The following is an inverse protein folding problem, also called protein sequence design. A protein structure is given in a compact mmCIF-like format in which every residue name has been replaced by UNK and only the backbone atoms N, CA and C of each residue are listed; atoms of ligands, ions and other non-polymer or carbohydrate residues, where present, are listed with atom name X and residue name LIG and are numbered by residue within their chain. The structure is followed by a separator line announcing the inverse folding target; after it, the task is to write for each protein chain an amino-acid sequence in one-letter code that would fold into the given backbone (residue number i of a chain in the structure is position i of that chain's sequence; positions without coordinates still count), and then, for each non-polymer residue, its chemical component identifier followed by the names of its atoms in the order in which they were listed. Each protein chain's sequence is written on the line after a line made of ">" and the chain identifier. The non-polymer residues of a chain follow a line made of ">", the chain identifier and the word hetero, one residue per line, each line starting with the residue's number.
data_IF_696926378012
#
_entry.id   IF_696926378012
#
_cell.length_a   1.000
_cell.length_b   1.000
_cell.length_c   1.000
_cell.angle_alpha   90.00
_cell.angle_beta   90.00
_cell.angle_gamma   90.00
#
_symmetry.space_group_name_H-M   'P 1'
#
loop_
_entity.id
_entity.type
_entity.pdbx_description
1 polymer ?
#
# COMPACT_ATOMS: atom_id res chain seq x y z
N UNK A 1 -21.47 6.15 13.22
CA UNK A 1 -20.16 5.52 12.68
C UNK A 1 -18.97 6.02 12.27
N UNK A 2 -18.55 5.00 12.72
CA UNK A 2 -16.75 5.37 12.99
C UNK A 2 -15.83 5.20 11.92
N UNK A 3 -14.99 6.55 11.37
CA UNK A 3 -14.05 6.23 10.58
C UNK A 3 -13.37 5.39 10.89
N UNK A 4 -12.51 4.75 9.72
CA UNK A 4 -11.22 4.19 10.31
C UNK A 4 -9.68 4.80 9.62
N UNK A 5 -10.02 5.82 10.32
CA UNK A 5 -8.88 7.14 9.81
C UNK A 5 -7.23 6.46 9.87
N UNK A 6 -7.07 4.96 10.52
CA UNK A 6 -5.82 4.72 10.94
C UNK A 6 -5.50 2.92 10.21
N UNK A 7 -6.71 2.72 9.54
CA UNK A 7 -6.76 1.54 8.90
C UNK A 7 -5.70 1.15 7.81
N UNK A 8 -5.29 0.01 8.17
CA UNK A 8 -4.28 -0.71 7.06
C UNK A 8 -4.51 -1.89 7.05
N UNK A 9 -3.93 -2.80 6.16
CA UNK A 9 -4.70 -4.07 5.86
C UNK A 9 -4.15 -5.12 6.61
N UNK A 10 -4.69 -5.73 6.96
CA UNK A 10 -4.16 -7.29 7.75
C UNK A 10 -3.37 -7.73 7.10
N UNK A 11 -1.81 -8.11 7.20
CA UNK A 11 -1.13 -9.02 6.92
C UNK A 11 -1.72 -10.46 6.73
N UNK A 12 -2.62 -11.17 7.34
CA UNK A 12 -3.64 -12.02 7.49
C UNK A 12 -4.43 -11.92 5.82
N UNK A 13 -4.54 -10.96 5.38
CA UNK A 13 -5.50 -10.73 3.87
C UNK A 13 -4.34 -11.04 2.79
N UNK A 14 -3.13 -10.79 2.75
CA UNK A 14 -2.05 -10.59 1.74
C UNK A 14 -1.99 -11.92 0.92
N UNK A 15 -1.94 -12.01 -0.47
CA UNK A 15 -1.98 -12.66 -0.89
C UNK A 15 -0.31 -13.86 -0.47
N UNK A 16 -0.19 -15.18 -0.72
CA UNK A 16 0.71 -15.70 -0.59
C UNK A 16 2.36 -15.09 -1.62
N UNK A 17 3.21 -14.86 -1.30
CA UNK A 17 3.76 -14.62 -1.65
C UNK A 17 4.01 -12.78 -2.21
N UNK A 18 3.30 -12.14 -1.81
CA UNK A 18 2.94 -10.76 -1.89
C UNK A 18 3.40 -9.90 -0.31
N UNK A 19 4.45 -9.52 -0.17
CA UNK A 19 5.04 -9.28 1.27
C UNK A 19 5.29 -8.05 1.09
N UNK A 20 5.29 -7.05 0.23
CA UNK A 20 5.05 -5.71 0.37
C UNK A 20 3.91 -5.02 0.35
N UNK A 21 3.95 -4.33 1.14
CA UNK A 21 2.22 -3.32 1.58
C UNK A 21 2.54 -1.74 1.37
N UNK A 22 2.11 -1.00 0.61
CA UNK A 22 2.07 0.39 0.78
C UNK A 22 1.43 0.96 -0.08
N UNK A 23 1.03 2.74 0.51
CA UNK A 23 0.23 3.10 0.56
C UNK A 23 0.09 4.47 -0.58
N UNK A 24 -1.24 4.37 -1.84
CA UNK A 24 -0.90 5.83 -2.52
C UNK A 24 -1.31 6.99 -1.71
N UNK A 25 -1.17 8.57 -2.33
CA UNK A 25 -1.76 9.43 -1.58
C UNK A 25 -2.98 9.85 -1.44
N UNK A 26 -3.64 8.69 -2.52
CA UNK A 26 -5.24 9.11 -2.15
C UNK A 26 -5.68 8.51 -0.68
N UNK A 27 -5.22 7.53 -0.19
CA UNK A 27 -5.25 6.90 0.63
C UNK A 27 -5.42 4.89 0.07
N UNK A 28 -5.59 4.78 -0.94
CA UNK A 28 -5.67 3.17 -1.47
C UNK A 28 -4.47 2.62 -1.00
N UNK A 29 -4.34 1.06 -0.50
CA UNK A 29 -3.56 0.77 -0.23
C UNK A 29 -3.11 -0.93 -0.91
N UNK A 30 -1.70 -1.18 -1.93
CA UNK A 30 -1.57 -2.14 -2.53
C UNK A 30 -1.00 -3.21 -1.92
N UNK A 31 -0.70 -4.00 -2.13
CA UNK A 31 -0.02 -5.27 -1.75
C UNK A 31 1.08 -5.28 -3.23
N UNK A 32 2.23 -5.91 -3.16
CA UNK A 32 3.00 -6.27 -4.03
C UNK A 32 4.17 -6.92 -3.78
N UNK A 33 4.67 -7.90 -4.87
CA UNK A 33 5.01 -9.11 -5.07
C UNK A 33 6.86 -8.51 -4.79
N UNK A 34 7.43 -7.73 -5.16
CA UNK A 34 8.19 -7.08 -4.90
C UNK A 34 8.71 -5.73 -5.02
N UNK A 35 9.01 -5.10 -4.24
CA UNK A 35 9.39 -3.46 -3.25
C UNK A 35 9.23 -2.46 -4.44
N UNK A 36 7.93 -1.95 -4.14
CA UNK A 36 7.66 -0.81 -5.16
C UNK A 36 8.64 0.12 -4.79
N UNK A 37 8.58 1.12 -5.66
CA UNK A 37 9.48 2.76 -5.42
C UNK A 37 8.32 3.74 -5.28
N UNK A 38 8.74 5.23 -4.89
CA UNK A 38 7.88 6.24 -4.90
C UNK A 38 7.53 6.65 -6.43
N UNK A 39 6.97 7.50 -6.68
CA UNK A 39 6.67 8.06 -7.88
C UNK A 39 7.25 8.91 -7.99
N UNK A 40 8.07 9.65 -9.16
CA UNK A 40 7.82 11.01 -8.81
C UNK A 40 6.83 12.37 -9.16
N UNK A 41 5.63 11.65 -9.69
CA UNK A 41 4.29 12.75 -9.26
C UNK A 41 3.21 12.06 -9.33
N UNK A 42 2.43 12.50 -8.83
CA UNK A 42 0.71 11.51 -9.29
C UNK A 42 0.13 10.87 -7.61
N UNK A 43 1.20 11.03 -6.61
CA UNK A 43 0.88 9.99 -5.37
C UNK A 43 1.03 8.87 -5.55
N UNK A 44 1.49 8.52 -6.26
CA UNK A 44 1.48 6.88 -6.39
C UNK A 44 2.86 5.93 -6.44
N UNK A 45 2.91 5.14 -5.98
CA UNK A 45 4.13 3.90 -5.73
C UNK A 45 4.25 3.15 -7.47
N UNK A 46 5.25 3.12 -7.41
CA UNK A 46 5.66 2.41 -9.12
C UNK A 46 5.53 1.27 -8.93
N UNK A 47 5.10 0.50 -9.74
CA UNK A 47 5.39 -1.12 -9.95
C UNK A 47 4.48 -1.21 -11.29
N UNK A 48 4.82 -2.43 -12.44
CA UNK A 48 4.33 -3.17 -13.21
C UNK A 48 2.90 -3.61 -12.58
N UNK A 49 2.19 -3.79 -13.59
CA UNK A 49 0.68 -4.30 -13.33
C UNK A 49 0.31 -5.39 -12.82
N UNK A 50 1.89 -6.53 -12.74
CA UNK A 50 1.41 -7.90 -12.78
C UNK A 50 1.80 -7.90 -10.68
N UNK A 51 2.92 -6.58 -10.70
CA UNK A 51 3.38 -6.39 -9.27
C UNK A 51 2.23 -5.21 -8.05
N UNK A 52 0.90 -5.72 -8.73
CA UNK A 52 -0.07 -4.80 -8.34
C UNK A 52 -1.02 -5.20 -7.71
N UNK A 53 -1.65 -5.53 -6.27
CA UNK A 53 -2.57 -6.02 -6.32
C UNK A 53 -3.48 -5.04 -5.37
N UNK A 54 -4.92 -4.70 -5.69
CA UNK A 54 -5.46 -3.32 -4.28
C UNK A 54 -5.70 -4.41 -3.08
N UNK A 55 -5.50 -3.59 -2.05
CA UNK A 55 -5.98 -3.98 -0.03
C UNK A 55 -6.72 -3.74 0.52
N UNK A 56 -7.31 -2.23 -0.32
CA UNK A 56 -8.61 -1.85 0.36
C UNK A 56 -8.24 0.13 0.54
N UNK A 57 -8.97 0.28 0.78
CA UNK A 57 -9.03 1.80 0.81
C UNK A 57 -9.13 2.63 2.05
N UNK A 58 -7.58 2.74 2.73
CA UNK A 58 -7.82 3.69 3.78
C UNK A 58 -7.86 5.58 3.35
N UNK A 59 -7.07 5.93 4.79
CA UNK A 59 -7.43 7.84 4.48
C UNK A 59 -6.70 8.14 4.04
N UNK A 60 -6.70 9.34 2.92
CA UNK A 60 -5.40 10.05 2.05
C UNK A 60 -4.31 10.45 2.89
N UNK A 61 -3.37 9.99 2.78
CA UNK A 61 -1.84 9.97 3.23
C UNK A 61 -0.83 10.76 2.89
N UNK A 62 -0.41 12.33 3.84
CA UNK A 62 0.12 13.11 2.92
C UNK A 62 1.78 12.29 2.64
N UNK A 63 1.71 11.93 3.85
CA UNK A 63 3.11 10.90 4.07
C UNK A 63 3.30 9.37 3.69
N UNK A 64 2.54 9.71 2.27
CA UNK A 64 2.47 7.99 1.65
C UNK A 64 3.87 7.41 1.19
N UNK A 65 5.03 8.16 1.03
CA UNK A 65 6.31 7.32 0.78
C UNK A 65 6.57 6.56 2.02
N UNK A 66 6.05 6.97 3.04
CA UNK A 66 6.80 6.45 4.41
C UNK A 66 5.70 5.37 4.87
N UNK A 67 4.58 4.88 3.58
CA UNK A 67 3.83 4.13 4.02
C UNK A 67 4.46 2.63 3.71
N UNK A 68 5.52 2.54 3.26
CA UNK A 68 6.03 1.06 2.68
C UNK A 68 6.40 0.51 3.82
N UNK A 69 6.07 -0.76 3.77
CA UNK A 69 6.12 -2.06 4.60
C UNK A 69 6.73 -3.40 3.82
N UNK A 70 7.52 -3.93 4.95
CA UNK A 70 7.36 -5.19 3.97
C UNK A 70 7.38 -6.63 5.51
N UNK A 71 6.32 -7.49 4.78
CA UNK A 71 5.61 -8.38 6.00
C UNK A 71 7.05 -8.91 7.36
N UNK A 72 8.02 -8.82 7.22
CA UNK A 72 8.75 -9.58 8.28
C UNK A 72 9.94 -8.34 8.52
N UNK A 73 9.32 -6.95 8.50
CA UNK A 73 9.64 -5.70 9.77
C UNK A 73 8.81 -5.77 10.34
#
# INVERSE_FOLDING_TARGET
>A
MQTNEDWTPDWSQAPEGWDWLAQDEDGRWFWYRNEPTPGFGGGVWRANSRNQQYAGQGRPNALWMESLRHRDS
#
